data_IF_984804921960
#
_entry.id   IF_984804921960
#
_cell.length_a   1.000
_cell.length_b   1.000
_cell.length_c   1.000
_cell.angle_alpha   90.00
_cell.angle_beta   90.00
_cell.angle_gamma   90.00
#
_symmetry.space_group_name_H-M   'P 1'
#
loop_
_entity.id
_entity.type
_entity.pdbx_description
1 polymer ?
#
# COMPACT_ATOMS: atom_id res chain seq x y z
N UNK A 1 61.22 -50.36 -46.85
CA UNK A 1 60.40 -48.61 -47.06
C UNK A 1 58.99 -48.67 -46.34
N UNK A 2 58.86 -48.14 -45.05
CA UNK A 2 58.23 -47.88 -44.43
C UNK A 2 57.81 -46.14 -44.60
N UNK A 3 56.55 -46.07 -45.36
CA UNK A 3 56.02 -44.93 -45.79
C UNK A 3 54.80 -44.51 -44.31
N UNK A 4 55.38 -43.38 -43.61
CA UNK A 4 54.69 -42.46 -42.49
C UNK A 4 53.95 -41.75 -42.93
N UNK A 5 52.54 -41.84 -42.59
CA UNK A 5 51.12 -40.61 -42.99
C UNK A 5 51.05 -40.10 -42.04
N UNK A 6 51.21 -38.44 -42.16
CA UNK A 6 51.00 -37.48 -40.86
C UNK A 6 49.74 -37.47 -40.34
N UNK A 7 49.87 -37.36 -38.88
CA UNK A 7 48.56 -37.13 -38.09
C UNK A 7 47.83 -35.96 -38.23
N UNK A 8 46.41 -35.53 -38.95
CA UNK A 8 45.54 -34.81 -38.72
C UNK A 8 45.22 -34.33 -37.60
N UNK A 9 45.62 -32.99 -36.70
CA UNK A 9 45.40 -32.67 -35.62
C UNK A 9 43.78 -31.77 -35.63
N UNK A 10 42.45 -32.43 -35.38
CA UNK A 10 41.19 -31.69 -35.33
C UNK A 10 41.05 -30.80 -34.25
N UNK A 11 41.51 -29.56 -34.66
CA UNK A 11 40.37 -28.23 -33.43
C UNK A 11 39.42 -28.39 -33.33
N UNK A 12 38.63 -28.73 -32.36
CA UNK A 12 37.45 -28.76 -31.85
C UNK A 12 37.15 -27.62 -31.47
N UNK A 13 36.70 -26.79 -31.93
CA UNK A 13 36.18 -25.00 -31.68
C UNK A 13 34.84 -25.47 -30.36
N UNK A 14 35.24 -25.52 -28.87
CA UNK A 14 34.06 -25.36 -28.45
C UNK A 14 33.58 -24.38 -28.13
N UNK A 15 32.25 -23.88 -28.85
CA UNK A 15 31.44 -22.94 -28.49
C UNK A 15 30.82 -22.46 -27.28
N UNK A 16 30.94 -22.04 -25.80
CA UNK A 16 30.63 -21.65 -24.80
C UNK A 16 29.70 -21.21 -24.80
N UNK A 17 28.34 -21.81 -25.01
CA UNK A 17 27.06 -21.16 -24.47
C UNK A 17 26.93 -20.58 -23.07
N UNK A 18 27.09 -19.06 -23.08
CA UNK A 18 26.42 -18.56 -21.61
C UNK A 18 25.49 -18.53 -21.54
N UNK A 19 25.24 -19.64 -20.84
CA UNK A 19 23.59 -19.26 -19.99
C UNK A 19 23.35 -18.58 -19.25
N UNK A 20 22.69 -16.90 -19.70
CA UNK A 20 22.16 -15.92 -18.28
C UNK A 20 21.16 -15.94 -17.92
N UNK A 21 21.15 -16.43 -16.63
CA UNK A 21 20.30 -16.90 -16.11
C UNK A 21 19.42 -15.44 -15.46
N UNK A 22 18.36 -15.27 -16.53
CA UNK A 22 17.73 -14.12 -15.99
C UNK A 22 17.04 -14.49 -14.22
N UNK A 23 18.07 -13.01 -13.64
CA UNK A 23 17.30 -12.89 -11.70
C UNK A 23 16.17 -12.34 -12.33
N UNK A 24 14.99 -13.15 -12.54
CA UNK A 24 13.48 -12.77 -11.87
C UNK A 24 13.16 -11.75 -10.59
N UNK A 25 12.74 -10.46 -11.10
CA UNK A 25 12.92 -9.85 -9.52
C UNK A 25 11.54 -11.25 -8.84
N UNK A 26 12.53 -10.96 -7.35
CA UNK A 26 11.76 -12.14 -6.26
C UNK A 26 10.42 -11.05 -6.11
N UNK A 27 8.98 -11.69 -6.24
CA UNK A 27 7.86 -11.02 -6.15
C UNK A 27 7.39 -10.80 -4.73
N UNK A 28 7.54 -9.29 -4.25
CA UNK A 28 7.62 -9.76 -2.57
C UNK A 28 6.14 -9.99 -2.11
N UNK A 29 6.25 -11.26 -1.63
CA UNK A 29 5.30 -11.94 -1.22
C UNK A 29 4.81 -11.24 0.27
N UNK A 30 3.65 -11.04 0.85
CA UNK A 30 2.87 -10.48 1.71
C UNK A 30 3.52 -11.42 2.79
N UNK A 31 4.47 -10.25 3.78
CA UNK A 31 4.71 -10.87 5.14
C UNK A 31 3.73 -11.15 6.12
N UNK A 32 3.38 -13.00 6.22
CA UNK A 32 2.63 -12.89 7.54
C UNK A 32 2.65 -12.05 8.74
N UNK A 33 1.33 -11.68 9.08
CA UNK A 33 1.28 -10.26 10.24
C UNK A 33 1.41 -9.06 9.63
N UNK A 34 1.65 -8.83 8.45
CA UNK A 34 1.42 -7.18 7.78
C UNK A 34 2.96 -6.77 7.93
N UNK A 35 2.92 -5.40 7.13
CA UNK A 35 4.14 -4.50 7.01
C UNK A 35 4.57 -4.31 8.88
N UNK A 36 6.04 -4.03 9.01
CA UNK A 36 6.35 -3.17 10.30
C UNK A 36 6.62 -1.93 10.66
N UNK A 37 6.28 -1.36 10.98
CA UNK A 37 6.63 -0.17 11.51
C UNK A 37 8.32 0.34 11.72
N UNK A 38 8.68 1.46 10.83
CA UNK A 38 10.11 1.92 10.64
C UNK A 38 10.26 1.67 9.06
N UNK A 39 9.22 0.61 8.12
CA UNK A 39 9.62 0.80 6.71
C UNK A 39 8.69 1.01 6.18
N UNK A 40 9.21 1.48 4.87
CA UNK A 40 8.87 2.57 3.93
C UNK A 40 7.50 1.63 3.45
N UNK A 41 5.80 2.66 3.17
CA UNK A 41 4.73 2.35 2.82
C UNK A 41 5.00 1.26 1.20
N UNK A 42 4.62 0.34 0.91
CA UNK A 42 4.66 -0.36 -0.52
C UNK A 42 3.74 0.57 -1.17
N UNK A 43 3.86 0.86 -2.18
CA UNK A 43 2.55 1.93 -3.25
C UNK A 43 1.61 1.10 -3.93
N UNK A 44 0.59 2.02 -3.27
CA UNK A 44 -0.72 1.90 -4.00
C UNK A 44 -1.29 2.32 -5.20
N UNK A 45 -1.62 1.74 -6.22
CA UNK A 45 -2.04 2.50 -7.30
C UNK A 45 -3.56 1.63 -7.44
N UNK A 46 -4.59 2.48 -7.53
CA UNK A 46 -6.56 1.64 -7.58
C UNK A 46 -7.12 3.02 -7.85
N UNK A 47 -8.33 2.46 -8.31
CA UNK A 47 -8.95 3.53 -9.05
C UNK A 47 -10.15 4.00 -7.77
N UNK A 48 -10.29 5.16 -8.07
CA UNK A 48 -10.95 6.39 -7.42
C UNK A 48 -12.61 6.16 -7.55
N UNK A 49 -13.30 6.93 -6.77
CA UNK A 49 -14.70 6.88 -7.37
C UNK A 49 -15.27 7.44 -8.24
N UNK A 50 -14.24 7.88 -8.87
CA UNK A 50 -14.47 8.92 -10.51
C UNK A 50 -13.76 7.98 -11.72
N UNK A 51 -13.22 6.57 -11.35
CA UNK A 51 -12.87 5.93 -12.20
C UNK A 51 -11.59 6.18 -12.56
N UNK A 52 -10.45 7.34 -12.30
CA UNK A 52 -8.99 7.74 -12.19
C UNK A 52 -8.43 6.69 -10.96
N UNK A 53 -7.30 6.71 -11.51
CA UNK A 53 -5.86 6.05 -11.07
C UNK A 53 -5.89 6.93 -9.85
N UNK A 54 -5.93 6.47 -8.08
CA UNK A 54 -4.99 7.33 -6.87
C UNK A 54 -3.86 6.74 -6.98
N UNK A 55 -2.46 7.15 -6.57
CA UNK A 55 -1.45 7.10 -6.02
C UNK A 55 -1.12 7.05 -4.65
N UNK A 56 -0.56 5.95 -4.03
CA UNK A 56 -0.21 6.94 -1.97
C UNK A 56 1.14 7.69 -2.98
N UNK A 57 1.89 7.51 -3.37
CA UNK A 57 2.93 8.18 -3.88
C UNK A 57 2.46 10.14 -3.66
N UNK A 58 1.42 10.17 -4.39
CA UNK A 58 1.15 11.55 -4.82
C UNK A 58 0.63 12.38 -3.40
N UNK A 59 0.77 12.06 -2.20
CA UNK A 59 0.64 12.59 -1.00
C UNK A 59 1.98 12.28 -0.15
N UNK A 60 2.86 12.44 -0.86
CA UNK A 60 4.20 12.70 -0.18
C UNK A 60 4.23 13.85 0.65
N UNK A 61 5.02 13.84 1.51
CA UNK A 61 5.05 15.57 2.59
C UNK A 61 3.74 15.62 3.49
N UNK A 62 3.23 14.68 3.52
CA UNK A 62 1.78 14.56 4.33
C UNK A 62 1.89 13.36 5.34
N UNK A 63 1.17 14.02 6.08
CA UNK A 63 0.76 12.69 7.43
C UNK A 63 -0.52 11.64 6.58
N UNK A 64 -0.31 10.37 6.48
CA UNK A 64 -1.52 10.00 5.76
C UNK A 64 -1.71 9.01 6.46
N UNK A 65 -3.30 8.46 7.19
CA UNK A 65 -3.49 7.45 7.54
C UNK A 65 -4.32 6.33 5.98
N UNK A 66 -3.66 4.97 6.08
CA UNK A 66 -3.73 4.37 4.79
C UNK A 66 -4.86 3.43 6.01
N UNK A 67 -6.34 3.59 5.41
CA UNK A 67 -7.14 2.71 6.15
C UNK A 67 -7.94 2.12 5.12
N UNK A 68 -7.66 0.72 5.82
CA UNK A 68 -8.53 -0.95 5.17
C UNK A 68 -9.98 -0.77 5.92
N UNK A 69 -10.98 -0.47 4.60
CA UNK A 69 -12.47 -0.93 5.47
C UNK A 69 -13.36 -1.00 4.12
N UNK A 70 -15.05 -1.10 4.67
CA UNK A 70 -15.63 -1.52 3.67
C UNK A 70 -17.13 -1.04 3.91
N UNK A 71 -18.00 -0.87 3.25
CA UNK A 71 -19.37 -0.66 3.43
C UNK A 71 -20.00 -1.09 4.65
N UNK A 72 -20.09 -2.54 4.66
CA UNK A 72 -20.49 -3.85 5.10
C UNK A 72 -20.07 -4.09 6.26
N UNK A 73 -18.71 -3.94 6.92
CA UNK A 73 -18.40 -3.45 7.41
C UNK A 73 -18.69 -2.91 8.52
N UNK A 74 -19.40 -3.46 9.70
CA UNK A 74 -19.91 -2.68 10.85
C UNK A 74 -19.13 -1.99 11.80
N UNK A 75 -17.75 -2.46 12.17
CA UNK A 75 -16.82 -2.15 13.37
C UNK A 75 -16.52 -0.84 12.21
N UNK A 76 -15.79 -0.78 11.43
CA UNK A 76 -15.22 0.48 10.45
C UNK A 76 -16.24 1.42 10.27
N UNK A 77 -17.36 1.39 9.95
CA UNK A 77 -18.55 2.13 10.52
C UNK A 77 -18.73 2.76 11.40
N UNK A 78 -18.45 2.50 12.63
CA UNK A 78 -18.42 3.21 14.17
C UNK A 78 -16.94 3.67 14.48
N UNK A 79 -16.16 3.11 13.67
CA UNK A 79 -14.60 4.20 13.86
C UNK A 79 -14.55 5.38 12.71
N UNK A 80 -15.37 5.28 11.64
CA UNK A 80 -15.08 6.34 10.71
C UNK A 80 -15.57 7.94 11.40
N UNK A 81 -16.57 8.01 12.09
CA UNK A 81 -16.42 9.40 13.00
C UNK A 81 -15.44 9.83 13.67
N UNK A 82 -14.10 9.00 14.61
CA UNK A 82 -12.78 9.37 15.00
C UNK A 82 -11.86 9.82 13.74
N UNK A 83 -12.35 8.95 12.40
CA UNK A 83 -11.27 9.07 11.65
C UNK A 83 -11.59 10.56 11.01
N UNK A 84 -13.13 10.67 10.98
CA UNK A 84 -13.18 12.47 10.33
C UNK A 84 -13.22 13.26 11.60
N UNK A 85 -13.04 13.13 12.70
CA UNK A 85 -12.87 14.26 13.19
C UNK A 85 -10.99 14.28 13.67
N UNK A 86 -10.75 13.34 12.91
CA UNK A 86 -8.54 13.06 13.81
C UNK A 86 -8.48 14.31 12.66
N UNK A 87 -9.06 13.71 11.10
CA UNK A 87 -8.72 14.54 9.31
C UNK A 87 -9.37 15.92 9.53
N UNK A 88 -10.42 16.35 10.54
CA UNK A 88 -10.54 17.81 10.67
C UNK A 88 -9.91 18.59 11.24
N UNK A 89 -9.26 17.91 12.53
CA UNK A 89 -8.60 18.57 13.31
C UNK A 89 -7.13 18.48 12.95
N UNK A 90 -6.65 18.13 11.71
CA UNK A 90 -5.31 17.99 11.34
C UNK A 90 -5.04 17.96 9.65
N UNK A 91 -5.95 18.24 8.70
CA UNK A 91 -5.90 18.27 7.96
C UNK A 91 -4.61 19.41 7.68
N UNK A 92 -4.48 20.73 7.85
CA UNK A 92 -3.63 21.87 7.67
C UNK A 92 -2.78 21.96 8.96
N UNK A 93 -2.09 20.76 9.60
CA UNK A 93 -1.69 21.13 10.77
C UNK A 93 -0.13 20.57 9.91
N UNK A 94 1.05 21.21 10.62
CA UNK A 94 2.15 20.98 10.54
C UNK A 94 3.02 19.84 11.58
N UNK A 95 3.80 18.97 10.80
CA UNK A 95 3.86 18.10 11.32
C UNK A 95 5.70 18.21 11.46
N UNK A 96 6.46 16.94 12.45
CA UNK A 96 8.21 17.15 11.75
C UNK A 96 8.28 16.83 10.74
N UNK A 97 7.42 15.82 9.88
CA UNK A 97 8.08 15.45 8.48
C UNK A 97 7.39 15.93 7.12
N UNK A 98 6.21 16.84 7.24
CA UNK A 98 5.70 16.88 6.20
C UNK A 98 4.36 18.14 6.80
N UNK A 99 3.53 18.43 5.49
CA UNK A 99 2.16 19.64 6.34
C UNK A 99 0.87 18.86 5.47
N UNK A 100 -0.17 18.62 6.68
CA UNK A 100 -1.71 18.42 6.07
C UNK A 100 -1.39 16.85 6.84
N UNK A 101 -2.63 16.30 6.54
CA UNK A 101 -2.56 15.16 7.47
C UNK A 101 -3.92 14.82 6.17
N UNK A 102 -3.62 13.28 5.71
CA UNK A 102 -5.30 12.83 5.25
C UNK A 102 -5.24 11.43 5.34
N UNK A 103 -6.38 10.93 4.70
CA UNK A 103 -6.89 9.42 4.34
C UNK A 103 -6.77 8.88 3.40
N UNK A 104 -5.77 7.74 3.39
CA UNK A 104 -5.88 7.16 1.75
C UNK A 104 -6.74 5.69 2.24
N UNK A 105 -8.08 5.94 1.85
CA UNK A 105 -9.12 4.67 1.85
C UNK A 105 -9.18 3.73 0.95
N UNK A 106 -8.98 2.37 1.73
CA UNK A 106 -8.70 1.39 0.37
C UNK A 106 -10.15 0.44 1.20
N UNK A 107 -10.76 0.64 0.39
CA UNK A 107 -12.30 -0.43 0.47
C UNK A 107 -12.57 -1.68 -0.24
N UNK A 108 -12.37 -2.49 0.56
CA UNK A 108 -12.67 -4.15 0.49
C UNK A 108 -14.15 -4.19 -0.04
N UNK A 109 -14.88 -3.44 -0.74
CA UNK A 109 -15.96 -3.56 -1.33
C UNK A 109 -16.41 -4.39 -2.76
N UNK A 110 -16.97 -4.85 -2.85
CA UNK A 110 -16.92 -6.28 -4.03
C UNK A 110 -18.21 -5.16 -5.45
N UNK A 111 -18.72 -4.04 -4.77
CA UNK A 111 -19.60 -3.19 -5.43
C UNK A 111 -19.88 -1.71 -5.26
N UNK A 112 -19.82 -0.95 -6.10
CA UNK A 112 -19.63 -0.12 -6.44
C UNK A 112 -20.67 1.65 -5.50
N UNK A 113 -21.76 1.12 -5.63
CA UNK A 113 -22.77 1.94 -5.01
C UNK A 113 -22.85 1.81 -3.84
N UNK A 114 -23.02 0.50 -2.91
CA UNK A 114 -23.00 0.92 -1.66
C UNK A 114 -21.65 1.45 -0.57
N UNK A 115 -20.50 1.47 -1.56
CA UNK A 115 -19.38 1.49 -1.25
C UNK A 115 -19.41 3.02 -1.30
N UNK A 116 -20.00 3.98 -2.45
CA UNK A 116 -19.78 5.34 -2.49
C UNK A 116 -21.45 6.03 -1.62
N UNK A 117 -22.49 4.99 -1.54
CA UNK A 117 -23.09 5.42 -0.17
C UNK A 117 -22.46 5.52 0.81
N UNK A 118 -21.90 4.75 1.23
CA UNK A 118 -20.99 4.48 2.70
C UNK A 118 -20.46 5.92 2.75
N UNK A 119 -19.25 6.21 1.59
CA UNK A 119 -18.58 7.28 1.96
C UNK A 119 -19.70 8.49 2.66
N UNK A 120 -20.34 8.81 1.71
CA UNK A 120 -21.54 10.13 1.92
C UNK A 120 -22.20 10.00 3.30
N UNK A 121 -23.20 8.33 3.74
CA UNK A 121 -23.37 8.66 4.84
C UNK A 121 -22.80 8.28 5.98
N UNK A 122 -21.33 8.45 5.97
CA UNK A 122 -20.54 8.17 7.15
C UNK A 122 -19.61 9.97 7.35
N UNK A 123 -20.02 10.78 6.14
CA UNK A 123 -19.46 11.93 5.89
C UNK A 123 -17.82 12.06 5.57
N UNK A 124 -17.25 10.81 4.95
CA UNK A 124 -16.19 10.74 4.46
C UNK A 124 -15.38 11.91 3.30
N UNK A 125 -15.21 12.97 4.01
CA UNK A 125 -14.62 14.12 2.68
C UNK A 125 -13.66 14.26 2.62
N UNK A 126 -12.47 13.56 2.61
CA UNK A 126 -11.25 13.43 1.79
C UNK A 126 -11.26 12.97 0.42
N UNK A 127 -10.19 13.00 -0.55
CA UNK A 127 -11.05 12.78 -1.68
C UNK A 127 -10.02 11.14 -2.08
N UNK A 128 -9.30 10.98 -1.40
CA UNK A 128 -8.29 9.81 -1.89
C UNK A 128 -9.15 8.23 -1.18
N UNK A 129 -10.04 8.28 -1.87
CA UNK A 129 -11.04 6.95 -1.92
C UNK A 129 -11.02 6.00 -2.84
N UNK A 130 -10.28 4.42 -2.69
CA UNK A 130 -10.13 3.76 -3.89
C UNK A 130 -10.32 2.19 -3.60
N UNK A 131 -10.50 1.26 -4.92
CA UNK A 131 -11.14 0.19 -4.37
C UNK A 131 -10.89 -0.49 -5.40
N UNK A 132 -10.17 -1.61 -5.89
CA UNK A 132 -10.40 -2.53 -7.28
C UNK A 132 -12.11 -3.39 -7.38
N UNK A 133 -12.60 -3.20 -6.39
CA UNK A 133 -14.13 -3.73 -6.05
C UNK A 133 -13.97 -5.64 -5.96
N UNK A 134 -12.84 -6.09 -5.76
CA UNK A 134 -12.51 -7.80 -5.49
C UNK A 134 -12.64 -7.85 -3.81
N UNK A 135 -13.40 -7.45 -3.30
CA UNK A 135 -13.73 -7.63 -1.87
C UNK A 135 -12.51 -8.21 -1.25
N UNK A 136 -12.08 -8.90 -0.49
CA UNK A 136 -11.26 -9.81 0.49
C UNK A 136 -9.65 -9.92 -0.40
N UNK A 137 -9.81 -10.24 -2.16
CA UNK A 137 -9.09 -9.93 -3.18
C UNK A 137 -8.50 -8.98 -3.40
N UNK A 138 -8.86 -7.92 -2.96
CA UNK A 138 -7.87 -6.12 -2.86
C UNK A 138 -6.31 -6.44 -2.99
N UNK A 139 -5.61 -6.22 -4.42
CA UNK A 139 -4.82 -6.23 -4.16
C UNK A 139 -3.43 -5.25 -3.21
N UNK A 140 -4.00 -4.37 -2.96
CA UNK A 140 -3.54 -3.47 -1.76
C UNK A 140 -3.81 -3.90 -0.34
N UNK A 141 -4.81 -4.77 -0.33
CA UNK A 141 -5.52 -5.26 1.07
C UNK A 141 -3.94 -6.66 1.14
N UNK A 142 -4.14 -7.24 0.28
CA UNK A 142 -3.20 -8.50 0.31
C UNK A 142 -1.95 -7.70 -0.08
N UNK A 143 -1.33 -7.22 -0.44
CA UNK A 143 0.33 -6.43 -0.28
C UNK A 143 0.63 -5.77 0.98
N UNK A 144 -0.29 -5.72 1.76
CA UNK A 144 -0.32 -5.01 3.22
C UNK A 144 -0.76 -6.07 4.48
N UNK A 145 -1.19 -7.02 4.16
CA UNK A 145 -1.24 -8.46 4.58
C UNK A 145 -2.55 -8.32 5.59
N UNK A 146 -3.13 -7.32 4.77
CA UNK A 146 -4.86 -7.23 5.73
C UNK A 146 -5.70 -8.76 5.44
N UNK A 147 -6.34 -9.24 7.07
CA UNK A 147 -6.25 -10.31 7.19
C UNK A 147 -8.03 -9.97 7.94
N UNK A 148 -8.30 -9.11 8.05
CA UNK A 148 -9.12 -8.23 9.01
C UNK A 148 -9.46 -7.15 8.57
N UNK A 149 -10.58 -6.47 8.83
CA UNK A 149 -11.51 -4.88 8.64
C UNK A 149 -11.66 -4.61 10.02
N UNK A 150 -11.79 -3.53 10.36
CA UNK A 150 -10.85 -2.24 10.59
C UNK A 150 -9.58 -2.68 9.88
N UNK A 151 -8.66 -2.22 9.43
CA UNK A 151 -7.28 -2.22 9.64
C UNK A 151 -6.10 -1.10 9.18
N UNK A 152 -5.63 -0.23 9.87
CA UNK A 152 -4.58 0.67 9.20
C UNK A 152 -3.21 0.88 9.47
N UNK A 153 -2.63 1.69 8.66
CA UNK A 153 -1.29 1.81 8.88
C UNK A 153 -0.66 3.64 8.90
N UNK A 154 -0.63 4.36 10.24
CA UNK A 154 0.19 5.61 9.45
C UNK A 154 1.25 5.96 9.25
N UNK A 155 1.20 6.68 8.34
CA UNK A 155 2.53 7.26 7.44
C UNK A 155 3.12 8.23 7.71
N UNK A 156 4.08 8.71 7.70
CA UNK A 156 4.85 10.19 8.15
C UNK A 156 5.04 10.48 6.34
N UNK A 157 5.33 11.90 6.25
CA UNK A 157 5.56 12.34 5.24
C UNK A 157 6.57 12.08 4.30
N UNK A 158 7.54 11.58 4.85
CA UNK A 158 8.46 10.34 3.79
C UNK A 158 8.03 9.17 3.36
N UNK A 159 6.76 8.73 3.54
CA UNK A 159 5.87 7.45 3.39
C UNK A 159 6.50 6.44 4.30
N UNK A 160 7.16 6.84 5.54
CA UNK A 160 7.49 4.99 6.70
C UNK A 160 6.60 5.03 7.79
N UNK A 161 6.10 3.80 7.43
CA UNK A 161 5.20 4.01 8.63
C UNK A 161 5.53 3.75 10.16
N UNK A 162 4.67 4.37 11.07
CA UNK A 162 4.56 4.93 12.08
C UNK A 162 4.02 4.30 13.27
N UNK A 163 2.93 4.01 13.05
CA UNK A 163 1.94 3.25 13.52
C UNK A 163 0.67 2.39 12.84
N UNK A 164 0.18 1.26 13.49
CA UNK A 164 -0.58 0.48 12.95
C UNK A 164 -1.69 0.59 13.64
N UNK A 165 -3.07 -0.03 12.98
CA UNK A 165 -4.32 -0.13 14.16
C UNK A 165 -4.80 0.66 15.25
N UNK A 166 -4.45 2.06 14.31
CA UNK A 166 -4.89 3.14 15.93
C UNK A 166 -6.36 2.84 15.43
N UNK A 167 -6.89 3.31 16.96
CA UNK A 167 -8.51 3.42 17.02
C UNK A 167 -9.24 4.28 17.97
N UNK A 168 -10.15 5.38 17.52
CA UNK A 168 -10.51 6.05 19.11
C UNK A 168 -9.89 7.16 19.03
N UNK A 169 -9.25 7.53 20.68
CA UNK A 169 -8.27 8.25 20.53
C UNK A 169 -7.41 8.36 19.97
N UNK A 170 -6.61 6.74 20.20
CA UNK A 170 -5.02 6.93 19.92
C UNK A 170 -4.86 7.54 18.59
N UNK A 171 -5.50 7.69 17.99
CA UNK A 171 -5.28 7.97 16.33
C UNK A 171 -4.70 9.74 16.40
N UNK A 172 -5.84 10.71 17.04
CA UNK A 172 -5.31 12.01 17.37
C UNK A 172 -4.10 12.02 18.54
N UNK A 173 -4.18 11.20 19.19
CA UNK A 173 -2.98 11.28 20.42
C UNK A 173 -1.30 11.13 19.45
N UNK A 174 -1.47 10.01 18.29
CA UNK A 174 -0.58 9.47 17.93
C UNK A 174 -0.23 10.88 17.13
N UNK A 175 -1.21 11.65 15.95
CA UNK A 175 -0.99 12.63 15.13
C UNK A 175 -0.33 13.66 16.36
N UNK A 176 -0.96 13.84 17.55
CA UNK A 176 -0.61 15.54 18.54
C UNK A 176 1.25 15.25 18.61
N UNK A 177 1.60 13.90 19.29
CA UNK A 177 2.93 13.77 19.27
C UNK A 177 4.22 14.11 17.90
N UNK A 178 3.15 13.85 16.69
CA UNK A 178 4.16 13.45 15.80
C UNK A 178 4.25 15.56 14.83
N UNK A 179 3.28 16.21 15.63
CA UNK A 179 3.36 17.67 15.82
C UNK A 179 4.87 18.37 15.57
N UNK A 180 4.71 19.37 14.95
CA UNK A 180 6.22 20.52 15.02
C UNK A 180 6.23 21.22 16.19
#
# INVERSE_FOLDING_TARGET
>A
MTSFAPLRSFIVTGLAVVLTWGIAPLAAWAQPGGLKIGKKAPEITQSGVDGKDLKLSSLKGKMVLIDFWASWCRPCRYENPNVVKAYEAFKDSQFKTGKGFTVFSVSLDNQKDPWLKAIVDDKLVWKEHVSDLKGWGNAAGQMYGVTGIPMSYLIDGKGVIIAKNLRGAALEETLKQHLK
#
